data_IF_816475288092
#
_entry.id   IF_816475288092
#
_cell.length_a   1.000
_cell.length_b   1.000
_cell.length_c   1.000
_cell.angle_alpha   90.00
_cell.angle_beta   90.00
_cell.angle_gamma   90.00
#
_symmetry.space_group_name_H-M   'P 1'
#
loop_
_entity.id
_entity.type
_entity.pdbx_description
1 polymer ?
#
# COMPACT_ATOMS: atom_id res chain seq x y z
N UNK A 1 -77.46 -6.12 42.32
CA UNK A 1 -76.03 -6.34 43.02
C UNK A 1 -74.81 -5.37 42.13
N UNK A 2 -74.33 -4.28 42.78
CA UNK A 2 -73.58 -3.78 42.35
C UNK A 2 -71.92 -4.29 42.17
N UNK A 3 -71.25 -4.41 41.58
CA UNK A 3 -69.90 -4.33 41.20
C UNK A 3 -69.39 -3.56 42.37
N UNK A 4 -68.21 -4.05 42.41
CA UNK A 4 -67.40 -2.88 43.65
C UNK A 4 -66.45 -2.04 42.99
N UNK A 5 -66.37 -0.94 43.37
CA UNK A 5 -65.45 0.34 42.75
C UNK A 5 -64.46 -0.08 42.80
N UNK A 6 -64.05 -0.16 41.45
CA UNK A 6 -62.58 -0.68 41.44
C UNK A 6 -61.36 0.82 41.47
N UNK A 7 -60.72 0.67 42.34
CA UNK A 7 -60.04 2.42 42.69
C UNK A 7 -59.11 1.53 42.20
N UNK A 8 -58.42 1.84 41.01
CA UNK A 8 -56.89 2.36 40.38
C UNK A 8 -56.25 3.61 41.49
N UNK A 9 -55.41 3.57 41.83
CA UNK A 9 -55.06 4.73 42.66
C UNK A 9 -54.57 5.30 41.13
N UNK A 10 -54.81 6.51 40.92
CA UNK A 10 -54.42 7.38 39.59
C UNK A 10 -52.76 7.10 39.32
N UNK A 11 -51.94 7.47 40.90
CA UNK A 11 -50.23 6.54 40.58
C UNK A 11 -49.90 5.95 39.60
N UNK A 12 -50.62 4.68 40.25
CA UNK A 12 -50.72 2.95 39.45
C UNK A 12 -51.23 3.23 38.08
N UNK A 13 -51.97 4.40 37.48
CA UNK A 13 -52.54 4.13 35.88
C UNK A 13 -51.26 5.39 35.16
N UNK A 14 -50.31 6.18 35.93
CA UNK A 14 -49.89 6.48 35.43
C UNK A 14 -48.32 5.65 35.22
N UNK A 15 -48.07 5.12 36.31
CA UNK A 15 -46.97 4.44 36.26
C UNK A 15 -47.06 3.59 34.87
N UNK A 16 -48.29 2.85 34.79
CA UNK A 16 -48.85 1.68 33.58
C UNK A 16 -48.34 2.14 32.20
N UNK A 17 -49.12 3.32 32.11
CA UNK A 17 -48.50 4.20 30.93
C UNK A 17 -47.77 4.82 30.59
N UNK A 18 -46.65 4.53 31.53
CA UNK A 18 -45.28 5.31 31.39
C UNK A 18 -44.45 4.05 31.02
N UNK A 19 -44.70 3.06 32.01
CA UNK A 19 -43.87 1.82 31.49
C UNK A 19 -44.09 1.14 30.36
N UNK A 20 -45.48 1.59 29.71
CA UNK A 20 -46.07 0.58 28.33
C UNK A 20 -45.38 1.95 27.31
N UNK A 21 -45.55 2.97 27.55
CA UNK A 21 -44.31 4.35 26.76
C UNK A 21 -42.62 3.59 26.55
N UNK A 22 -42.01 4.07 27.76
CA UNK A 22 -40.88 3.59 27.60
C UNK A 22 -40.77 2.07 26.88
N UNK A 23 -41.33 1.02 27.13
CA UNK A 23 -41.29 -0.22 26.43
C UNK A 23 -41.94 -0.15 25.28
N UNK A 24 -42.72 0.68 24.82
CA UNK A 24 -42.97 1.00 23.09
C UNK A 24 -41.36 1.66 22.68
N UNK A 25 -41.23 2.61 23.62
CA UNK A 25 -39.74 3.49 23.01
C UNK A 25 -38.36 2.68 22.39
N UNK A 26 -38.30 1.65 23.78
CA UNK A 26 -37.21 0.58 24.10
C UNK A 26 -37.30 -0.63 23.11
N UNK A 27 -38.79 -0.95 22.68
CA UNK A 27 -38.66 -1.48 21.52
C UNK A 27 -38.71 -1.04 20.03
N UNK A 28 -38.57 0.23 19.88
CA UNK A 28 -39.00 1.29 18.38
C UNK A 28 -37.13 1.15 18.74
N UNK A 29 -36.64 1.93 19.57
CA UNK A 29 -35.02 1.57 19.49
C UNK A 29 -34.58 0.40 19.28
N UNK A 30 -34.94 -0.59 19.55
CA UNK A 30 -34.16 -2.12 19.45
C UNK A 30 -34.59 -2.49 18.15
N UNK A 31 -35.93 -2.40 17.58
CA UNK A 31 -36.21 -2.67 16.27
C UNK A 31 -34.77 -1.67 15.01
N UNK A 32 -35.18 -0.26 15.62
CA UNK A 32 -34.27 -0.02 14.57
C UNK A 32 -32.64 -0.02 15.10
N UNK A 33 -32.50 0.07 16.20
CA UNK A 33 -31.04 -0.73 16.37
C UNK A 33 -30.70 -2.25 15.70
N UNK A 34 -31.93 -3.13 16.12
CA UNK A 34 -31.65 -4.67 15.74
C UNK A 34 -31.87 -4.62 14.03
N UNK A 35 -32.25 -3.28 13.08
CA UNK A 35 -32.08 -3.58 11.65
C UNK A 35 -31.11 -2.69 11.31
N UNK A 36 -30.65 -2.01 11.92
CA UNK A 36 -28.91 -1.52 11.48
C UNK A 36 -27.93 -2.36 11.86
N UNK A 37 -28.04 -3.17 12.77
CA UNK A 37 -27.59 -4.30 13.43
C UNK A 37 -27.51 -5.05 12.07
N UNK A 38 -28.90 -6.11 12.25
CA UNK A 38 -29.25 -6.69 11.24
C UNK A 38 -28.53 -6.35 9.71
N UNK A 39 -28.91 -4.89 9.25
CA UNK A 39 -28.34 -4.32 7.46
C UNK A 39 -26.62 -4.35 7.82
N UNK A 40 -26.35 -4.47 8.92
CA UNK A 40 -24.56 -4.50 9.08
C UNK A 40 -23.94 -6.05 8.73
N UNK A 41 -24.78 -6.88 9.88
CA UNK A 41 -24.48 -8.47 9.96
C UNK A 41 -25.30 -9.03 8.18
N UNK A 42 -26.47 -8.43 7.88
CA UNK A 42 -26.53 -9.04 5.91
C UNK A 42 -25.63 -8.32 4.78
N UNK A 43 -24.91 -7.45 5.62
CA UNK A 43 -23.89 -6.69 4.37
C UNK A 43 -22.66 -7.24 4.98
N UNK A 44 -22.40 -7.82 6.06
CA UNK A 44 -20.91 -8.70 6.25
C UNK A 44 -21.20 -9.82 5.51
N UNK A 45 -22.61 -10.73 5.33
CA UNK A 45 -22.58 -11.70 5.08
C UNK A 45 -23.10 -12.25 3.75
N UNK A 46 -23.83 -11.40 3.13
CA UNK A 46 -23.65 -11.28 1.67
C UNK A 46 -22.78 -10.17 0.87
N UNK A 47 -22.01 -9.58 1.52
CA UNK A 47 -21.54 -8.05 0.69
C UNK A 47 -22.36 -7.10 -0.18
N UNK A 48 -21.91 -6.19 -0.83
CA UNK A 48 -22.61 -5.78 -1.84
C UNK A 48 -22.54 -7.08 -2.78
N UNK A 49 -23.39 -7.04 -4.15
CA UNK A 49 -23.26 -7.69 -4.86
C UNK A 49 -22.03 -7.13 -5.73
N UNK A 50 -20.99 -7.55 -5.48
CA UNK A 50 -19.86 -7.79 -6.22
C UNK A 50 -20.12 -8.79 -7.48
N UNK A 51 -19.75 -8.28 -8.81
CA UNK A 51 -19.62 -9.44 -9.66
C UNK A 51 -18.04 -10.07 -9.19
N UNK A 52 -18.35 -11.32 -8.16
CA UNK A 52 -17.23 -11.76 -8.11
C UNK A 52 -16.70 -13.16 -8.72
N UNK A 53 -15.59 -12.58 -9.25
CA UNK A 53 -14.75 -13.51 -9.98
C UNK A 53 -14.59 -14.53 -8.85
N UNK A 54 -14.78 -16.03 -8.56
CA UNK A 54 -13.88 -16.31 -7.63
C UNK A 54 -12.83 -17.19 -7.93
N UNK A 55 -12.64 -16.77 -9.17
CA UNK A 55 -11.19 -17.26 -9.41
C UNK A 55 -10.18 -15.59 -10.01
N UNK A 56 -9.21 -15.93 -8.81
CA UNK A 56 -8.29 -14.53 -8.72
C UNK A 56 -7.19 -14.88 -10.37
N UNK A 57 -7.36 -13.90 -11.13
CA UNK A 57 -7.13 -13.96 -12.90
C UNK A 57 -5.53 -13.35 -12.50
N UNK A 58 -4.65 -14.18 -12.94
CA UNK A 58 -3.56 -13.70 -13.17
C UNK A 58 -3.23 -12.97 -14.43
N UNK A 59 -2.79 -11.92 -14.58
CA UNK A 59 -2.49 -11.42 -16.29
C UNK A 59 -0.83 -11.77 -16.05
N UNK A 60 -0.85 -12.17 -17.48
CA UNK A 60 0.96 -11.79 -17.86
C UNK A 60 1.80 -11.05 -17.28
N UNK A 61 0.97 -10.14 -16.32
CA UNK A 61 2.10 -9.25 -15.50
C UNK A 61 1.97 -9.57 -14.10
N UNK A 62 1.12 -10.56 -13.58
CA UNK A 62 0.53 -10.88 -12.15
C UNK A 62 -0.40 -9.79 -11.85
N UNK A 63 -0.61 -10.23 -10.15
CA UNK A 63 -2.13 -9.25 -9.78
C UNK A 63 -1.51 -8.20 -9.20
N UNK A 64 -2.08 -6.87 -9.38
CA UNK A 64 -1.29 -5.99 -8.79
C UNK A 64 -2.00 -5.77 -7.11
N UNK A 65 -1.07 -6.20 -6.44
CA UNK A 65 -0.71 -6.22 -5.15
C UNK A 65 -1.08 -5.09 -3.90
N UNK A 66 -0.08 -4.13 -4.33
CA UNK A 66 -0.38 -2.42 -3.98
C UNK A 66 -0.32 -1.69 -4.67
N UNK A 67 -0.77 -0.48 -3.98
CA UNK A 67 -0.47 1.10 -4.60
C UNK A 67 0.02 2.09 -3.59
N UNK A 68 0.35 3.12 -4.12
CA UNK A 68 0.84 3.86 -3.22
C UNK A 68 -0.27 5.47 -4.05
N UNK A 69 -0.95 5.93 -3.10
CA UNK A 69 -1.80 6.95 -2.93
C UNK A 69 -1.20 8.71 -2.73
N UNK A 70 -1.61 8.48 -4.59
CA UNK A 70 -0.69 10.35 -5.05
C UNK A 70 -1.38 11.44 -4.13
N UNK A 71 -2.29 11.49 -3.50
CA UNK A 71 -2.93 12.55 -2.55
C UNK A 71 -4.08 12.13 -1.60
N UNK A 72 -3.91 13.21 -0.39
CA UNK A 72 -5.01 13.32 0.68
C UNK A 72 -6.11 13.44 -0.20
N UNK A 73 -7.37 13.22 0.89
CA UNK A 73 -8.85 13.07 0.46
C UNK A 73 -9.18 12.44 -1.00
N UNK A 74 -8.54 11.21 -0.82
CA UNK A 74 -9.19 10.44 -2.15
C UNK A 74 -10.10 9.99 -1.90
N UNK A 75 -11.53 10.08 -2.73
CA UNK A 75 -12.95 9.59 -2.48
C UNK A 75 -12.67 8.26 -2.39
N UNK A 76 -13.22 7.37 -1.42
CA UNK A 76 -13.55 5.86 -1.85
C UNK A 76 -15.10 6.02 -2.47
N UNK A 77 -15.11 4.98 -2.79
CA UNK A 77 -16.85 4.78 -3.51
C UNK A 77 -16.93 2.94 -3.15
N UNK A 78 -18.03 2.64 -2.59
CA UNK A 78 -18.94 1.33 -2.72
C UNK A 78 -18.91 0.53 -4.01
N UNK A 79 -18.88 0.71 -5.16
CA UNK A 79 -19.06 0.57 -6.39
C UNK A 79 -17.86 1.18 -7.06
N UNK A 80 -17.42 0.81 -8.08
CA UNK A 80 -17.30 2.13 -9.07
C UNK A 80 -17.60 2.93 -9.71
N UNK A 81 -17.03 4.61 -9.88
CA UNK A 81 -17.91 5.51 -10.09
C UNK A 81 -19.24 5.66 -9.34
N UNK A 82 -19.22 5.33 -8.16
CA UNK A 82 -20.25 5.02 -7.13
C UNK A 82 -20.55 5.89 -5.92
N UNK A 83 -21.38 5.61 -5.36
CA UNK A 83 -21.66 6.56 -4.15
C UNK A 83 -20.77 6.61 -3.07
N UNK A 84 -19.93 7.57 -2.71
CA UNK A 84 -19.22 7.83 -1.67
C UNK A 84 -19.16 7.06 -0.63
N UNK A 85 -18.53 6.11 -0.02
CA UNK A 85 -18.07 5.27 0.89
C UNK A 85 -17.21 5.61 1.75
N UNK A 86 -16.46 6.42 1.64
CA UNK A 86 -15.44 6.58 2.44
C UNK A 86 -14.77 8.00 1.80
N UNK A 87 -13.90 9.03 2.77
CA UNK A 87 -12.72 9.60 1.95
C UNK A 87 -11.54 9.44 3.05
N UNK A 88 -10.08 8.71 1.87
CA UNK A 88 -9.21 8.81 2.37
C UNK A 88 -8.04 9.79 2.63
N UNK A 89 -8.50 10.35 3.72
CA UNK A 89 -7.66 11.41 3.99
C UNK A 89 -6.01 11.62 3.93
N UNK A 90 -5.53 10.55 3.74
CA UNK A 90 -4.41 10.60 3.68
C UNK A 90 -3.36 9.57 2.61
N UNK A 91 -2.27 10.11 1.81
CA UNK A 91 -1.26 9.43 1.47
C UNK A 91 -0.46 7.94 2.34
N UNK A 92 -1.41 6.62 1.38
CA UNK A 92 -0.73 5.75 2.02
C UNK A 92 -0.34 4.46 1.05
N UNK A 93 0.54 3.87 1.85
CA UNK A 93 0.43 1.80 0.80
C UNK A 93 -0.71 1.64 1.45
N UNK A 94 -0.89 1.23 0.00
CA UNK A 94 -2.78 0.43 0.19
C UNK A 94 -2.55 -1.29 -0.35
N UNK A 95 -2.69 -1.89 0.18
CA UNK A 95 -3.33 -3.59 -0.88
C UNK A 95 -4.51 -3.42 -1.41
N UNK A 96 -4.50 -4.15 -2.55
CA UNK A 96 -5.41 -4.48 -3.39
C UNK A 96 -5.67 -5.10 -3.17
N UNK A 97 -7.57 -5.15 -2.99
CA UNK A 97 -8.07 -6.52 -2.76
C UNK A 97 -8.97 -6.80 -4.52
N UNK A 98 -9.45 -5.69 -5.29
CA UNK A 98 -9.90 -6.19 -6.69
C UNK A 98 -9.73 -4.85 -7.60
N UNK A 99 -9.87 -5.05 -8.69
CA UNK A 99 -9.45 -4.22 -10.05
C UNK A 99 -11.16 -4.56 -11.26
N UNK A 100 -11.11 -2.70 -11.56
CA UNK A 100 -12.45 -2.48 -12.59
C UNK A 100 -11.72 -1.95 -13.69
N UNK A 101 -12.23 -2.37 -14.86
CA UNK A 101 -12.71 -3.31 -15.12
C UNK A 101 -11.66 -4.29 -14.84
N UNK A 102 -12.42 -5.63 -15.05
CA UNK A 102 -11.49 -7.02 -14.49
C UNK A 102 -10.76 -7.46 -16.32
N UNK A 103 -11.07 -6.43 -17.50
CA UNK A 103 -10.06 -6.87 -18.75
C UNK A 103 -10.16 -5.64 -18.97
N UNK A 104 -9.07 -5.68 -19.33
CA UNK A 104 -8.49 -4.04 -20.41
C UNK A 104 -7.26 -3.26 -18.97
N UNK A 105 -7.39 -1.82 -19.49
CA UNK A 105 -6.56 -0.96 -18.09
C UNK A 105 -7.34 -0.82 -17.01
N UNK A 106 -7.03 -1.11 -15.85
CA UNK A 106 -7.66 -0.64 -14.94
C UNK A 106 -8.04 0.62 -14.71
N UNK A 107 -9.17 1.06 -14.76
CA UNK A 107 -9.42 2.34 -14.54
C UNK A 107 -9.80 2.43 -12.63
N UNK A 108 -9.65 1.34 -12.06
CA UNK A 108 -10.23 1.67 -10.20
C UNK A 108 -9.54 0.23 -9.85
N UNK A 109 -9.35 0.61 -8.30
CA UNK A 109 -8.45 -0.34 -7.82
C UNK A 109 -9.76 -0.31 -6.17
N UNK A 110 -9.89 -1.88 -6.05
CA UNK A 110 -10.65 -1.83 -4.55
C UNK A 110 -9.44 -1.79 -3.81
N UNK A 111 -8.91 -0.74 -2.64
CA UNK A 111 -8.23 -0.69 -1.85
C UNK A 111 -8.14 -0.78 -0.49
N UNK A 112 -7.33 -0.83 0.24
CA UNK A 112 -7.34 -1.19 2.03
C UNK A 112 -6.24 -1.16 2.57
N UNK A 113 -6.30 -1.37 4.04
CA UNK A 113 -4.96 -1.80 4.98
C UNK A 113 -5.78 -2.50 5.80
N UNK A 114 -5.18 -3.89 5.36
CA UNK A 114 -5.83 -4.88 6.25
C UNK A 114 -7.11 -5.33 6.34
N UNK A 115 -8.20 -4.19 5.56
CA UNK A 115 -9.40 -4.24 5.31
C UNK A 115 -9.91 -3.32 4.47
N UNK A 116 -10.62 -3.83 3.20
CA UNK A 116 -10.80 -3.15 2.22
C UNK A 116 -11.51 -1.63 2.84
N UNK A 117 -11.11 -0.42 2.17
CA UNK A 117 -12.01 0.65 2.37
C UNK A 117 -13.04 1.25 1.32
N UNK A 118 -12.45 0.67 0.19
CA UNK A 118 -13.33 1.10 -1.25
C UNK A 118 -13.03 0.85 -2.32
N UNK A 119 -13.62 1.85 -3.74
CA UNK A 119 -13.05 1.96 -5.09
C UNK A 119 -12.31 3.20 -4.69
N UNK A 120 -10.91 3.14 -5.47
CA UNK A 120 -10.55 4.18 -6.00
C UNK A 120 -10.25 4.63 -7.52
N UNK A 121 -10.43 5.85 -8.43
CA UNK A 121 -10.06 5.96 -9.20
C UNK A 121 -8.44 5.88 -9.69
N UNK A 122 -8.09 4.41 -10.66
CA UNK A 122 -6.50 4.79 -10.92
C UNK A 122 -5.82 6.27 -11.36
N UNK A 123 -6.74 7.00 -11.55
CA UNK A 123 -5.76 8.41 -11.80
C UNK A 123 -5.11 9.13 -10.19
N UNK A 124 -5.79 8.13 -9.04
CA UNK A 124 -5.18 8.45 -7.91
C UNK A 124 -4.03 7.90 -7.17
N UNK A 125 -4.03 6.28 -7.87
CA UNK A 125 -3.00 5.67 -6.94
C UNK A 125 -1.89 5.04 -8.50
N UNK A 126 -0.45 4.95 -7.92
CA UNK A 126 0.12 4.44 -8.60
C UNK A 126 0.44 2.93 -8.06
N UNK A 127 0.12 2.04 -9.25
CA UNK A 127 0.25 0.43 -9.35
C UNK A 127 1.89 0.55 -8.45
N UNK A 128 2.24 0.03 -7.45
CA UNK A 128 3.70 -0.43 -7.02
C UNK A 128 4.21 -1.17 -5.95
N UNK A 129 4.32 -2.44 -6.29
CA UNK A 129 4.01 -4.01 -5.76
C UNK A 129 5.24 -3.98 -5.07
N UNK A 130 6.72 -3.47 -5.47
CA UNK A 130 8.13 -3.88 -4.77
C UNK A 130 8.67 -2.97 -4.26
N UNK A 131 7.91 -1.34 -3.83
CA UNK A 131 8.51 -0.58 -3.08
C UNK A 131 10.27 0.32 -4.20
N UNK A 132 10.61 -0.78 -4.85
CA UNK A 132 12.12 -0.30 -5.43
C UNK A 132 11.83 0.88 -6.52
N UNK A 133 13.08 1.26 -6.24
CA UNK A 133 13.35 2.89 -6.62
C UNK A 133 14.21 3.06 -7.69
N UNK A 134 14.22 3.99 -8.85
CA UNK A 134 15.72 4.34 -8.94
C UNK A 134 16.43 5.39 -8.54
N UNK A 135 17.07 5.65 -7.93
CA UNK A 135 18.15 6.68 -7.67
C UNK A 135 18.44 7.45 -8.18
N UNK A 136 18.23 8.17 -9.51
CA UNK A 136 19.23 8.88 -10.41
C UNK A 136 20.07 10.11 -10.03
N UNK A 137 21.16 10.69 -10.35
CA UNK A 137 21.77 11.93 -10.61
C UNK A 137 20.94 12.86 -11.15
N UNK A 138 21.36 14.04 -10.60
CA UNK A 138 20.11 15.17 -11.52
C UNK A 138 20.70 15.16 -12.96
N UNK A 139 19.80 15.13 -13.73
CA UNK A 139 20.38 15.46 -15.06
C UNK A 139 19.36 14.78 -16.12
N UNK A 140 19.51 14.25 -17.16
CA UNK A 140 19.11 14.00 -18.39
C UNK A 140 19.11 12.06 -18.33
N UNK A 141 17.84 11.21 -18.35
CA UNK A 141 17.77 9.46 -18.24
C UNK A 141 17.85 9.29 -19.58
N UNK A 142 18.47 8.40 -20.54
CA UNK A 142 17.80 7.80 -21.58
C UNK A 142 16.68 7.41 -21.65
N UNK A 143 15.65 7.49 -22.78
CA UNK A 143 14.13 6.79 -22.85
C UNK A 143 14.66 5.85 -23.71
N UNK A 144 14.16 4.58 -23.01
CA UNK A 144 13.76 3.50 -24.54
C UNK A 144 12.18 3.95 -24.74
N UNK A 145 12.11 4.11 -25.94
CA UNK A 145 10.82 5.03 -26.79
C UNK A 145 10.11 3.57 -26.21
N UNK A 146 8.73 3.72 -26.11
CA UNK A 146 7.65 2.79 -26.30
C UNK A 146 6.91 2.88 -27.77
N UNK A 147 7.38 2.44 -28.99
CA UNK A 147 6.82 2.67 -30.18
C UNK A 147 7.38 3.83 -31.42
N UNK A 148 8.47 3.41 -32.35
CA UNK A 148 7.60 3.93 -33.89
C UNK A 148 8.46 5.14 -34.43
N UNK A 149 9.32 6.02 -33.01
CA UNK A 149 10.57 6.94 -33.71
C UNK A 149 11.76 6.83 -32.77
N UNK A 150 12.78 6.44 -33.26
CA UNK A 150 14.17 6.54 -32.87
C UNK A 150 14.77 7.96 -33.05
N UNK A 151 14.31 8.64 -32.13
CA UNK A 151 15.20 9.86 -31.76
C UNK A 151 14.63 9.19 -30.10
N UNK A 152 16.15 9.41 -29.54
CA UNK A 152 16.65 9.24 -27.96
C UNK A 152 16.15 10.75 -27.34
N UNK A 153 15.33 10.86 -26.95
CA UNK A 153 14.60 11.32 -26.53
C UNK A 153 14.52 11.47 -25.14
N UNK A 154 15.69 11.98 -24.20
CA UNK A 154 15.86 11.79 -22.87
C UNK A 154 14.82 12.80 -21.82
N UNK A 155 14.44 12.46 -20.51
CA UNK A 155 14.15 12.89 -19.63
C UNK A 155 14.76 13.66 -18.72
N UNK A 156 14.74 14.97 -18.73
CA UNK A 156 15.47 15.74 -17.58
C UNK A 156 14.76 14.88 -15.89
N UNK A 157 15.62 14.65 -15.09
CA UNK A 157 15.32 14.60 -13.47
C UNK A 157 15.92 15.52 -12.73
N UNK A 158 15.43 15.33 -11.63
CA UNK A 158 16.23 16.55 -10.73
C UNK A 158 16.40 15.50 -9.23
N UNK A 159 16.90 14.36 -9.39
CA UNK A 159 17.22 13.67 -8.41
C UNK A 159 16.18 13.08 -7.92
N UNK A 160 14.86 13.38 -7.72
CA UNK A 160 14.02 12.60 -6.95
C UNK A 160 13.83 11.28 -7.19
N UNK A 161 13.91 10.03 -6.56
CA UNK A 161 13.86 8.62 -6.57
C UNK A 161 12.74 8.86 -7.30
N UNK A 162 12.28 7.61 -8.49
CA UNK A 162 11.76 7.05 -9.58
C UNK A 162 11.32 5.82 -9.12
N UNK A 163 9.63 5.76 -8.26
CA UNK A 163 9.13 4.66 -9.09
C UNK A 163 9.39 3.26 -9.87
N UNK A 164 10.20 1.98 -9.52
CA UNK A 164 10.60 1.20 -10.50
C UNK A 164 9.05 0.36 -10.54
N UNK A 165 7.98 0.35 -11.71
CA UNK A 165 6.88 -0.20 -11.64
C UNK A 165 6.52 -1.71 -12.19
N UNK A 166 7.71 -1.29 -12.87
CA UNK A 166 7.32 -3.01 -13.64
C UNK A 166 9.13 -2.88 -14.63
N UNK A 167 9.29 -4.55 -15.38
CA UNK A 167 11.03 -4.68 -15.36
C UNK A 167 10.70 -5.75 -16.69
N UNK A 168 11.36 -5.56 -17.93
CA UNK A 168 11.42 -6.14 -18.94
C UNK A 168 13.20 -6.81 -19.24
N UNK A 169 13.45 -7.75 -19.22
CA UNK A 169 15.02 -7.88 -19.63
C UNK A 169 16.08 -7.07 -19.11
N UNK A 170 16.47 -5.95 -19.89
CA UNK A 170 17.75 -5.16 -19.06
C UNK A 170 17.35 -3.49 -18.83
N UNK A 171 15.65 -3.74 -19.08
CA UNK A 171 15.02 -2.60 -18.94
C UNK A 171 14.00 -2.40 -18.15
N UNK A 172 13.65 -1.13 -17.17
CA UNK A 172 13.01 -1.14 -15.93
C UNK A 172 12.08 0.06 -16.73
N UNK A 173 10.73 -0.13 -16.24
CA UNK A 173 9.94 1.31 -16.49
C UNK A 173 9.77 1.80 -15.31
N UNK A 174 9.78 2.86 -14.93
CA UNK A 174 9.64 4.17 -14.10
C UNK A 174 8.58 5.29 -14.19
N UNK A 175 8.24 5.52 -13.11
CA UNK A 175 7.14 6.21 -13.22
C UNK A 175 7.87 8.07 -12.97
N UNK A 176 7.82 8.70 -13.79
CA UNK A 176 8.67 10.34 -13.46
C UNK A 176 7.27 11.15 -12.66
N UNK A 177 7.85 11.82 -11.83
CA UNK A 177 6.89 12.86 -11.53
C UNK A 177 6.77 14.05 -12.64
N UNK A 178 6.23 15.05 -12.06
CA UNK A 178 5.60 16.00 -12.92
C UNK A 178 6.55 17.43 -11.67
N UNK A 179 7.15 17.73 -12.77
CA UNK A 179 8.26 18.61 -11.89
C UNK A 179 7.31 19.88 -11.26
N UNK A 180 8.35 19.84 -10.01
CA UNK A 180 7.48 20.69 -9.33
C UNK A 180 6.44 19.66 -8.19
N UNK A 181 6.06 18.70 -8.39
CA UNK A 181 5.17 17.74 -7.68
C UNK A 181 5.49 16.62 -7.64
N UNK A 182 6.35 16.47 -7.16
CA UNK A 182 7.03 15.53 -6.43
C UNK A 182 6.62 14.48 -5.41
N UNK A 183 6.17 13.21 -5.68
CA UNK A 183 5.13 12.66 -4.51
C UNK A 183 3.89 12.53 -5.11
N UNK A 184 3.44 13.77 -5.57
CA UNK A 184 2.24 14.25 -5.78
C UNK A 184 1.27 13.85 -7.11
N UNK A 185 2.28 14.05 -7.93
CA UNK A 185 1.62 13.73 -9.83
C UNK A 185 2.64 12.75 -10.57
N UNK A 186 1.90 12.03 -11.24
CA UNK A 186 3.06 11.17 -12.42
C UNK A 186 2.61 12.07 -13.51
N UNK A 187 3.67 12.55 -14.26
CA UNK A 187 4.10 12.78 -15.56
C UNK A 187 3.73 11.46 -16.65
N UNK A 188 4.26 10.82 -16.45
CA UNK A 188 4.18 10.14 -17.64
C UNK A 188 5.13 8.31 -17.08
N UNK A 189 4.91 7.43 -17.49
CA UNK A 189 5.55 6.17 -16.99
C UNK A 189 6.57 5.81 -18.42
N UNK A 190 7.63 5.36 -18.15
CA UNK A 190 8.85 5.20 -19.08
C UNK A 190 9.40 4.17 -18.91
N UNK A 191 9.72 3.54 -20.10
CA UNK A 191 11.21 2.55 -19.97
C UNK A 191 12.84 3.11 -19.87
N UNK A 192 13.02 2.45 -19.37
CA UNK A 192 14.80 3.14 -19.19
C UNK A 192 15.47 1.73 -19.19
N UNK A 193 17.13 1.77 -20.16
CA UNK A 193 17.45 0.75 -20.34
C UNK A 193 18.28 1.20 -19.07
N UNK A 194 18.57 -0.20 -18.44
CA UNK A 194 19.30 -0.49 -16.99
C UNK A 194 20.82 -0.03 -17.06
N UNK A 195 21.29 -0.81 -18.13
CA UNK A 195 23.02 -0.40 -18.57
C UNK A 195 23.81 1.02 -18.71
N UNK A 196 22.64 2.29 -19.00
CA UNK A 196 23.35 2.86 -19.48
C UNK A 196 22.84 4.32 -18.01
N UNK A 197 21.97 3.92 -17.24
CA UNK A 197 22.00 4.79 -16.36
C UNK A 197 23.26 5.21 -15.00
N UNK A 198 23.32 6.45 -14.84
CA UNK A 198 24.22 7.06 -13.52
C UNK A 198 22.91 6.61 -12.43
N UNK A 199 22.42 5.62 -12.45
CA UNK A 199 21.61 5.58 -10.91
C UNK A 199 21.88 4.21 -10.46
N UNK A 200 21.40 4.21 -9.02
CA UNK A 200 21.84 3.21 -8.35
C UNK A 200 20.15 2.91 -8.26
N UNK A 201 19.74 1.61 -7.91
CA UNK A 201 18.88 0.77 -7.34
C UNK A 201 18.53 0.84 -5.63
N UNK A 202 17.21 1.69 -5.19
CA UNK A 202 17.41 1.73 -3.36
C UNK A 202 15.60 1.38 -3.33
N UNK A 203 15.33 0.75 -2.02
CA UNK A 203 13.91 0.54 -1.92
C UNK A 203 13.26 1.88 -1.27
N UNK A 204 12.31 2.08 -1.29
CA UNK A 204 11.51 2.92 -0.44
C UNK A 204 10.99 2.65 1.06
N UNK A 205 12.08 3.07 1.85
CA UNK A 205 11.49 2.84 3.32
C UNK A 205 10.92 4.18 4.06
N UNK A 206 10.38 3.96 5.29
CA UNK A 206 9.28 4.68 5.81
C UNK A 206 11.29 4.58 7.31
N UNK A 207 11.39 5.65 8.29
CA UNK A 207 12.07 5.34 9.32
C UNK A 207 11.97 4.16 10.26
N UNK A 208 10.89 4.20 10.16
CA UNK A 208 10.10 3.17 11.51
C UNK A 208 10.77 1.74 10.84
N UNK A 209 10.80 1.66 9.52
CA UNK A 209 10.92 0.26 9.00
C UNK A 209 12.50 0.23 8.68
N UNK A 210 13.48 1.20 8.85
CA UNK A 210 14.62 1.08 8.67
C UNK A 210 15.47 0.74 10.50
N UNK A 211 14.45 1.47 11.42
CA UNK A 211 14.38 0.99 12.72
C UNK A 211 14.24 -0.39 13.35
N UNK A 212 13.52 -0.98 12.68
CA UNK A 212 12.69 -2.41 12.86
C UNK A 212 13.77 -3.19 11.66
N UNK A 213 14.65 -2.60 11.05
CA UNK A 213 15.83 -3.66 10.02
C UNK A 213 16.93 -3.64 11.01
N UNK A 214 17.08 -2.26 11.60
CA UNK A 214 18.70 -2.28 12.53
C UNK A 214 17.81 -3.22 13.85
N UNK A 215 16.91 -3.54 14.17
CA UNK A 215 16.90 -3.93 15.60
C UNK A 215 16.64 -5.27 15.17
N UNK A 216 16.40 -6.09 13.82
CA UNK A 216 16.47 -7.14 13.17
C UNK A 216 17.50 -8.19 13.07
N UNK A 217 18.68 -6.57 12.51
CA UNK A 217 20.02 -7.08 12.14
C UNK A 217 20.83 -7.55 13.11
N UNK A 218 20.85 -7.47 14.21
CA UNK A 218 21.87 -7.76 15.15
C UNK A 218 22.45 -8.98 15.58
N UNK A 219 21.21 -10.00 15.24
CA UNK A 219 21.50 -11.53 16.12
C UNK A 219 21.13 -12.09 14.54
N UNK A 220 21.09 -11.78 13.60
CA UNK A 220 20.61 -12.72 12.00
C UNK A 220 21.02 -13.15 11.49
N UNK A 221 20.86 -14.60 11.15
CA UNK A 221 21.90 -15.01 10.11
C UNK A 221 21.14 -15.16 8.90
N UNK A 222 22.52 -15.22 7.74
CA UNK A 222 22.28 -14.67 6.83
C UNK A 222 21.13 -14.93 5.74
N UNK A 223 20.92 -16.22 5.93
CA UNK A 223 19.00 -16.22 5.53
C UNK A 223 18.14 -15.45 5.81
N UNK A 224 18.18 -15.21 7.25
CA UNK A 224 17.23 -13.93 7.94
C UNK A 224 17.67 -12.36 7.14
N UNK A 225 18.70 -12.53 7.12
CA UNK A 225 18.62 -10.97 6.70
C UNK A 225 18.77 -10.68 4.97
N UNK A 226 18.72 -12.01 4.38
CA UNK A 226 18.62 -12.20 3.01
C UNK A 226 16.95 -11.94 2.68
N UNK A 227 16.03 -12.58 4.10
CA UNK A 227 14.76 -12.58 4.14
C UNK A 227 14.38 -11.01 4.16
N UNK A 228 14.89 -10.39 5.26
CA UNK A 228 14.77 -9.05 5.37
C UNK A 228 15.07 -8.16 4.23
N UNK A 229 16.38 -8.12 3.37
CA UNK A 229 16.20 -7.63 2.00
C UNK A 229 14.74 -7.54 1.35
N UNK A 230 14.39 -8.68 1.29
CA UNK A 230 13.15 -9.04 0.20
C UNK A 230 12.20 -8.47 1.21
N UNK A 231 11.36 -9.05 2.25
CA UNK A 231 11.38 -8.12 3.15
C UNK A 231 10.67 -6.45 2.88
N UNK A 232 11.93 -5.71 3.09
CA UNK A 232 12.31 -4.33 3.34
C UNK A 232 11.43 -3.60 1.37
N UNK A 233 12.38 -4.60 0.03
CA UNK A 233 11.39 -4.26 -0.66
C UNK A 233 9.83 -4.19 -1.23
N UNK A 234 9.69 -5.39 -0.86
CA UNK A 234 7.63 -6.41 -0.56
C UNK A 234 7.04 -5.46 0.31
N UNK A 235 7.43 -4.51 0.95
CA UNK A 235 7.49 -3.55 2.13
C UNK A 235 6.39 -4.26 3.36
N UNK A 236 7.06 -5.24 3.65
CA UNK A 236 6.54 -6.23 4.31
C UNK A 236 7.57 -6.64 5.85
N UNK A 237 8.19 -5.20 6.38
CA UNK A 237 8.73 -5.22 7.34
C UNK A 237 8.20 -5.13 9.22
N UNK A 238 6.60 -5.45 8.86
CA UNK A 238 6.00 -5.09 9.92
C UNK A 238 6.40 -5.94 11.16
N UNK A 239 6.19 -5.62 12.49
CA UNK A 239 6.39 -6.71 13.38
C UNK A 239 5.64 -7.67 13.28
N UNK A 240 6.00 -8.98 12.93
CA UNK A 240 6.08 -10.55 13.13
C UNK A 240 5.17 -10.98 11.92
N UNK A 241 5.61 -9.91 10.93
CA UNK A 241 5.68 -10.72 9.51
C UNK A 241 7.32 -11.26 9.10
N UNK A 242 7.15 -12.11 8.51
CA UNK A 242 8.01 -13.22 7.62
C UNK A 242 8.19 -13.57 6.52
N UNK A 243 8.67 -13.70 5.82
CA UNK A 243 9.30 -14.52 4.67
C UNK A 243 9.46 -15.63 4.68
N UNK A 244 9.08 -17.10 3.76
CA UNK A 244 9.68 -18.52 3.76
C UNK A 244 10.85 -18.32 3.02
N UNK A 245 12.01 -19.33 3.11
CA UNK A 245 12.35 -19.17 1.84
C UNK A 245 12.90 -19.40 0.44
N UNK A 246 11.44 -20.10 0.29
CA UNK A 246 11.03 -20.83 -1.00
C UNK A 246 10.05 -19.20 -1.71
N UNK A 247 9.77 -18.35 -0.78
CA UNK A 247 9.42 -16.90 -0.90
C UNK A 247 10.21 -15.89 -1.72
N UNK A 248 11.22 -16.01 -0.59
CA UNK A 248 12.59 -15.42 -0.75
C UNK A 248 13.23 -15.35 -2.27
N UNK A 249 13.46 -17.21 -2.72
CA UNK A 249 13.58 -17.30 -4.08
C UNK A 249 13.39 -16.97 -5.04
N UNK A 250 11.12 -17.15 -4.41
CA UNK A 250 10.42 -16.81 -6.24
C UNK A 250 10.36 -15.36 -6.17
N UNK A 251 10.85 -14.34 -5.25
CA UNK A 251 10.51 -12.84 -5.41
C UNK A 251 11.93 -12.56 -6.07
N UNK A 252 12.97 -12.53 -6.10
CA UNK A 252 14.20 -13.02 -6.35
C UNK A 252 14.62 -13.38 -8.35
N UNK A 253 13.89 -14.68 -8.01
CA UNK A 253 13.50 -15.10 -9.59
C UNK A 253 12.90 -13.69 -10.79
N UNK A 254 12.23 -13.59 -9.58
CA UNK A 254 10.64 -12.27 -10.39
C UNK A 254 11.32 -11.01 -10.64
N UNK A 255 12.76 -10.68 -9.79
CA UNK A 255 12.51 -9.04 -9.53
C UNK A 255 13.63 -8.71 -11.11
N UNK A 256 14.21 -7.99 -11.43
CA UNK A 256 14.91 -7.35 -12.46
C UNK A 256 16.78 -7.98 -12.06
N UNK A 257 16.69 -8.88 -13.24
CA UNK A 257 18.15 -9.33 -13.19
C UNK A 257 19.97 -8.26 -13.21
N UNK A 258 19.17 -7.25 -12.97
CA UNK A 258 20.49 -6.37 -12.82
C UNK A 258 20.36 -5.79 -11.05
N UNK A 259 19.24 -6.33 -10.64
CA UNK A 259 19.40 -6.18 -9.09
C UNK A 259 20.80 -7.50 -8.67
N UNK A 260 21.83 -6.55 -8.05
CA UNK A 260 22.84 -7.24 -7.84
C UNK A 260 22.53 -8.01 -6.07
N UNK A 261 22.55 -8.80 -5.79
CA UNK A 261 21.62 -9.43 -4.76
C UNK A 261 22.76 -10.10 -3.57
N UNK A 262 23.77 -9.89 -3.77
CA UNK A 262 25.51 -10.61 -3.22
C UNK A 262 26.25 -9.12 -2.83
N UNK A 263 25.27 -7.97 -3.07
CA UNK A 263 26.26 -7.03 -2.87
C UNK A 263 25.86 -6.43 -1.32
N UNK A 264 26.88 -6.50 -0.03
CA UNK A 264 26.91 -6.35 0.97
C UNK A 264 27.79 -5.17 1.07
N UNK A 265 28.36 -4.18 1.71
CA UNK A 265 29.45 -3.44 2.23
C UNK A 265 30.12 -3.51 2.87
N UNK A 266 30.76 -4.59 2.97
CA UNK A 266 31.72 -5.87 3.56
C UNK A 266 32.33 -4.76 4.59
N UNK A 267 32.95 -3.14 4.62
CA UNK A 267 33.82 -1.94 4.67
C UNK A 267 33.16 -1.98 6.32
N UNK A 268 31.73 -1.61 6.58
CA UNK A 268 31.34 -1.48 8.25
C UNK A 268 30.57 -2.72 8.19
N UNK A 269 30.43 -3.01 9.78
CA UNK A 269 29.07 -3.85 9.94
C UNK A 269 27.79 -3.21 9.82
N UNK A 270 26.77 -4.29 9.37
CA UNK A 270 25.47 -3.68 8.96
C UNK A 270 24.71 -2.74 9.93
N UNK A 271 25.22 -3.33 11.44
CA UNK A 271 24.09 -2.29 12.69
C UNK A 271 24.75 -0.79 12.13
N UNK A 272 26.47 -0.55 11.79
CA UNK A 272 26.73 0.48 12.21
C UNK A 272 25.99 1.42 10.61
N UNK A 273 26.44 0.59 9.95
CA UNK A 273 25.69 1.26 8.11
C UNK A 273 24.10 1.71 9.01
N UNK A 274 22.92 0.99 9.16
CA UNK A 274 21.85 1.46 9.15
C UNK A 274 21.82 2.38 10.39
N UNK A 275 22.75 2.06 11.49
CA UNK A 275 22.46 3.44 12.59
C UNK A 275 22.92 4.76 12.12
N UNK A 276 24.14 4.82 11.14
CA UNK A 276 24.50 5.96 10.61
C UNK A 276 23.58 6.44 10.04
N UNK A 277 22.87 5.45 8.69
CA UNK A 277 21.58 6.29 7.74
C UNK A 277 20.54 6.35 8.77
N UNK A 278 20.53 6.13 9.80
CA UNK A 278 19.20 6.70 10.63
C UNK A 278 19.63 8.43 11.58
N UNK A 279 21.04 8.04 11.84
CA UNK A 279 21.61 9.36 12.03
C UNK A 279 21.65 10.75 11.14
N UNK A 280 21.80 9.93 9.91
CA UNK A 280 21.65 10.90 8.93
C UNK A 280 20.84 10.98 8.18
N UNK A 281 19.48 10.81 8.74
CA UNK A 281 17.97 10.91 8.01
C UNK A 281 17.53 11.87 7.41
N UNK A 282 17.29 12.14 6.41
CA UNK A 282 16.96 12.88 5.69
C UNK A 282 16.29 12.45 4.54
N UNK A 283 14.77 12.90 4.67
CA UNK A 283 13.95 12.38 3.90
C UNK A 283 13.41 12.59 2.37
N UNK A 284 12.96 11.86 1.33
CA UNK A 284 12.84 12.19 -0.13
C UNK A 284 11.55 12.60 0.00
N UNK A 285 10.47 11.96 0.77
CA UNK A 285 8.89 12.41 1.44
C UNK A 285 8.62 12.65 2.32
N UNK A 286 7.95 13.43 2.82
CA UNK A 286 6.71 13.05 4.42
C UNK A 286 5.70 13.15 3.74
N UNK A 287 4.88 11.78 4.87
CA UNK A 287 3.47 11.94 4.39
C UNK A 287 3.12 11.81 5.60
N UNK A 288 2.13 12.40 6.36
CA UNK A 288 1.04 12.63 7.47
C UNK A 288 2.33 12.87 9.11
N UNK A 289 3.41 13.08 8.43
CA UNK A 289 4.37 12.81 9.57
C UNK A 289 5.39 11.65 9.50
N UNK A 290 5.24 10.81 8.55
CA UNK A 290 5.60 9.46 8.56
C UNK A 290 6.64 9.56 7.58
N UNK A 291 8.30 10.27 7.77
CA UNK A 291 9.36 10.37 6.69
C UNK A 291 9.78 8.69 6.02
N UNK A 292 9.83 9.00 4.69
CA UNK A 292 10.41 7.74 3.57
C UNK A 292 11.39 8.48 2.78
N UNK A 293 12.59 7.88 3.07
CA UNK A 293 13.94 7.69 2.07
C UNK A 293 14.12 6.40 0.99
N UNK A 294 14.41 6.82 -0.24
CA UNK A 294 15.06 5.70 -1.00
C UNK A 294 16.71 5.57 -0.22
N UNK A 295 16.46 4.30 0.07
CA UNK A 295 17.63 3.82 0.71
C UNK A 295 18.60 3.12 -0.25
N UNK A 296 19.48 3.30 -0.97
CA UNK A 296 20.37 2.03 -1.87
C UNK A 296 20.24 0.63 -1.43
N UNK A 297 20.33 -0.28 -2.29
CA UNK A 297 19.76 -1.00 -2.29
C UNK A 297 21.57 -2.01 -0.96
N UNK A 298 22.93 -1.57 -1.49
CA UNK A 298 24.08 -2.14 -1.39
C UNK A 298 24.05 -1.70 0.60
N UNK A 299 23.10 -0.28 0.92
CA UNK A 299 23.13 -0.36 2.47
C UNK A 299 22.36 -1.26 3.38
N UNK A 300 20.43 -2.05 2.35
CA UNK A 300 20.84 -3.15 3.39
C UNK A 300 21.04 -4.57 3.50
N UNK A 301 20.18 -4.81 4.33
CA UNK A 301 20.86 -6.25 4.82
C UNK A 301 21.48 -7.25 3.51
N UNK A 302 22.66 -7.55 3.40
CA UNK A 302 22.97 -8.70 2.08
C UNK A 302 23.94 -10.02 2.84
N UNK A 303 23.33 -10.98 2.00
CA UNK A 303 24.04 -12.22 2.65
C UNK A 303 25.62 -12.59 3.16
N UNK A 304 26.36 -11.49 2.64
CA UNK A 304 28.05 -10.84 2.96
C UNK A 304 28.14 -10.34 4.43
N UNK A 305 26.99 -9.82 4.93
CA UNK A 305 26.74 -8.92 6.53
C UNK A 305 26.77 -9.84 7.60
N UNK A 306 26.91 -11.89 7.38
CA UNK A 306 26.65 -12.18 8.38
C UNK A 306 28.00 -12.97 8.57
N UNK A 307 29.08 -11.62 9.33
CA UNK A 307 30.47 -12.25 10.49
C UNK A 307 29.99 -12.03 11.32
#
# INVERSE_FOLDING_TARGET
MSPPPIRFPLPTLILVVLLAVVGWWGRAWLEAVGDAVRSGFARIASGPPVPSSDVPMRREGGIVRKVLLLRDGVQATRVPDGPLADTIGRRIFADVYDIWPIRGEPTHYRIGNRRPIGWVSAADVLPWDTRLVLVPEPGTIPLTGNSKNSDEVGIDVDGTPLPVIDWEGRRVQVAIWEPGASWERIDQTVWVPIDGIRADFGVFLSRAELLELLRRSLDASPDELRAMRIGALLGRLAPGESIGGDQVEQAERAMPGAIDWTLGLADAPLSDRLGRLNDEWDADAAWEGIEYRAVPLEVLPGPGDAE
#
